data_IF_122440147459
#
_entry.id   IF_122440147459
#
_cell.length_a   1.000
_cell.length_b   1.000
_cell.length_c   1.000
_cell.angle_alpha   90.00
_cell.angle_beta   90.00
_cell.angle_gamma   90.00
#
_symmetry.space_group_name_H-M   'P 1'
#
loop_
_entity.id
_entity.type
_entity.pdbx_description
1 polymer ?
#
# COMPACT_ATOMS: atom_id res chain seq x y z
N UNK A 1 11.94 21.35 19.15
CA UNK A 1 12.64 20.53 18.32
C UNK A 1 13.69 22.25 17.52
N UNK A 2 14.46 22.00 17.03
CA UNK A 2 14.98 23.27 16.59
C UNK A 2 14.59 23.47 15.51
N UNK A 3 14.49 23.17 14.38
CA UNK A 3 13.43 23.23 13.35
C UNK A 3 11.74 22.93 13.61
N UNK A 4 11.01 23.84 12.94
CA UNK A 4 9.41 23.42 13.29
C UNK A 4 8.65 22.59 12.32
N UNK A 5 8.24 21.98 12.41
CA UNK A 5 7.50 21.09 11.08
C UNK A 5 7.36 22.27 9.87
N UNK A 6 6.15 23.49 10.42
CA UNK A 6 6.08 24.38 9.93
C UNK A 6 6.29 25.25 8.64
N UNK A 7 8.22 24.87 9.01
CA UNK A 7 9.21 25.53 8.31
C UNK A 7 9.62 24.62 7.03
N UNK A 8 9.21 23.35 7.00
CA UNK A 8 9.43 22.06 5.88
C UNK A 8 8.68 21.80 5.52
N UNK A 9 7.06 21.61 5.97
CA UNK A 9 6.27 21.58 5.55
C UNK A 9 4.91 22.20 5.97
N UNK A 10 3.62 21.59 5.85
CA UNK A 10 2.10 21.64 6.43
C UNK A 10 2.42 20.54 7.35
N UNK A 11 1.55 20.78 8.40
CA UNK A 11 1.64 20.03 8.72
C UNK A 11 -0.21 18.96 8.34
N UNK A 12 0.38 17.39 8.17
CA UNK A 12 -1.31 16.81 7.56
C UNK A 12 -2.51 17.31 8.16
N UNK A 13 -3.80 18.00 7.54
CA UNK A 13 -4.88 18.09 7.74
C UNK A 13 -5.77 17.33 6.78
N UNK A 14 -6.30 16.94 6.56
CA UNK A 14 -7.26 15.67 6.05
C UNK A 14 -8.52 16.26 4.97
N UNK A 15 -8.63 17.66 5.61
CA UNK A 15 -9.31 17.91 4.50
C UNK A 15 -8.25 19.08 3.57
N UNK A 16 -7.50 19.33 4.08
CA UNK A 16 -6.19 20.32 2.83
C UNK A 16 -5.76 19.20 2.19
N UNK A 17 -5.23 17.96 2.19
CA UNK A 17 -4.68 17.29 1.23
C UNK A 17 -5.89 16.70 0.17
N UNK A 18 -7.52 16.36 0.76
CA UNK A 18 -8.41 16.05 0.07
C UNK A 18 -8.50 17.11 -0.53
N UNK A 19 -8.30 18.84 -0.80
CA UNK A 19 -8.63 19.88 -1.35
C UNK A 19 -6.83 20.16 -2.83
N UNK A 20 -6.29 19.62 -2.26
CA UNK A 20 -5.01 19.17 -3.25
C UNK A 20 -5.64 17.63 -4.21
N UNK A 21 -5.90 16.91 -3.53
CA UNK A 21 -6.22 16.06 -4.68
C UNK A 21 -7.61 16.04 -5.21
N UNK A 22 -8.53 16.84 -5.28
CA UNK A 22 -9.20 17.43 -5.78
C UNK A 22 -9.28 18.70 -6.87
N UNK A 23 -7.79 18.91 -6.72
CA UNK A 23 -7.29 19.96 -7.43
C UNK A 23 -6.32 19.70 -8.35
N UNK A 24 -6.40 18.46 -8.52
CA UNK A 24 -5.25 17.28 -9.03
C UNK A 24 -3.46 17.36 -9.18
N UNK A 25 -3.54 18.32 -8.00
CA UNK A 25 -2.21 18.10 -7.52
C UNK A 25 -1.41 16.82 -6.79
N UNK A 26 -0.19 16.51 -6.85
CA UNK A 26 0.08 15.48 -6.04
C UNK A 26 0.26 15.77 -4.65
N UNK A 27 0.15 14.85 -3.29
CA UNK A 27 0.49 15.42 -1.82
C UNK A 27 1.47 14.16 -1.63
N UNK A 28 2.57 15.26 -1.12
CA UNK A 28 3.61 13.52 -0.60
C UNK A 28 3.66 14.40 1.24
N UNK A 29 3.48 12.84 1.95
CA UNK A 29 3.51 12.49 2.84
C UNK A 29 4.46 12.13 3.48
N UNK A 30 5.06 13.16 4.82
CA UNK A 30 6.49 12.65 5.14
C UNK A 30 5.99 12.35 6.39
N UNK A 31 7.40 11.79 7.06
CA UNK A 31 6.88 11.80 9.06
C UNK A 31 6.16 10.31 9.57
N UNK A 32 5.36 9.26 8.20
CA UNK A 32 4.89 8.36 8.84
C UNK A 32 3.61 8.59 9.45
N UNK A 33 3.47 7.88 10.62
CA UNK A 33 2.33 8.06 11.43
C UNK A 33 2.45 9.44 12.03
N UNK A 34 3.97 9.99 12.36
CA UNK A 34 4.41 10.51 13.20
C UNK A 34 4.88 10.05 15.02
N UNK A 35 4.45 8.40 15.05
CA UNK A 35 4.85 8.15 16.54
C UNK A 35 5.87 7.08 15.90
N UNK A 36 6.24 6.76 16.92
CA UNK A 36 7.59 5.49 16.92
C UNK A 36 6.73 4.26 16.99
N UNK A 37 7.50 2.94 16.76
CA UNK A 37 6.74 1.53 16.10
C UNK A 37 6.02 1.59 15.43
N UNK A 38 5.69 2.04 14.61
CA UNK A 38 4.93 2.35 12.84
C UNK A 38 5.77 2.40 12.19
N UNK A 39 5.69 1.41 11.05
CA UNK A 39 6.11 1.44 10.08
C UNK A 39 5.61 2.79 8.90
N UNK A 40 6.16 2.65 7.61
CA UNK A 40 5.92 2.94 6.47
C UNK A 40 4.89 2.56 5.89
N UNK A 41 4.55 1.50 5.84
CA UNK A 41 3.39 0.42 5.26
C UNK A 41 2.11 0.95 6.48
N UNK A 42 2.32 1.12 7.95
CA UNK A 42 0.78 1.47 8.81
C UNK A 42 0.61 3.03 8.18
N UNK A 43 1.82 4.05 7.91
CA UNK A 43 1.06 5.20 7.48
C UNK A 43 0.30 5.11 6.27
N UNK A 44 1.16 4.59 5.53
CA UNK A 44 0.52 4.42 4.00
C UNK A 44 -1.23 3.68 4.49
N UNK A 45 -1.03 2.49 4.76
CA UNK A 45 -2.84 2.49 5.32
C UNK A 45 -3.95 3.27 5.77
N UNK A 46 -3.30 3.82 6.61
CA UNK A 46 -3.78 5.08 7.61
C UNK A 46 -4.14 6.42 6.57
N UNK A 47 -3.23 6.58 5.92
CA UNK A 47 -3.15 7.68 5.06
C UNK A 47 -4.43 7.36 3.89
N UNK A 48 -4.14 6.29 3.34
CA UNK A 48 -4.74 5.55 2.25
C UNK A 48 -6.64 6.14 2.79
N UNK A 49 -7.03 5.30 3.83
CA UNK A 49 -8.34 5.49 4.60
C UNK A 49 -8.76 7.26 4.50
N UNK A 50 -7.66 7.64 5.40
CA UNK A 50 -8.30 8.79 5.57
C UNK A 50 -8.44 10.20 4.31
N UNK A 51 -7.72 10.05 3.37
CA UNK A 51 -7.91 10.26 1.98
C UNK A 51 -8.67 9.91 1.11
N UNK A 52 -9.99 8.47 1.27
CA UNK A 52 -10.59 7.64 0.65
C UNK A 52 -10.07 6.94 -0.54
N UNK A 53 -8.71 6.67 -0.37
CA UNK A 53 -8.32 6.72 -1.82
C UNK A 53 -8.74 4.52 -2.07
N UNK A 54 -8.94 4.95 -3.24
CA UNK A 54 -9.48 3.35 -4.05
C UNK A 54 -8.61 2.02 -3.90
N UNK A 55 -7.07 2.32 -3.64
CA UNK A 55 -6.83 1.35 -3.20
C UNK A 55 -4.82 1.78 -3.10
N UNK A 56 -4.33 0.82 -2.19
CA UNK A 56 -2.81 0.96 -1.91
C UNK A 56 -2.05 0.65 -2.76
N UNK A 57 -1.28 1.25 -3.50
CA UNK A 57 -0.36 0.50 -4.57
C UNK A 57 1.12 0.45 -3.68
N UNK A 58 1.20 -0.89 -2.96
CA UNK A 58 2.50 -0.95 -2.59
C UNK A 58 4.11 -1.33 -3.72
N UNK A 59 4.75 -0.29 -3.81
CA UNK A 59 5.99 -0.50 -4.74
C UNK A 59 6.75 -1.61 -3.95
N UNK A 60 7.89 -2.70 -4.73
CA UNK A 60 9.02 -3.35 -3.76
C UNK A 60 10.18 -3.39 -5.08
N UNK A 61 10.96 -4.29 -4.77
CA UNK A 61 11.82 -4.69 -5.87
C UNK A 61 11.78 -6.09 -6.79
N UNK A 62 10.27 -6.38 -6.12
CA UNK A 62 10.38 -8.09 -6.82
C UNK A 62 8.59 -8.26 -7.06
N UNK A 63 8.79 -9.15 -8.13
CA UNK A 63 7.33 -8.56 -9.55
C UNK A 63 5.80 -8.81 -8.43
N UNK A 64 6.14 -9.46 -7.27
CA UNK A 64 4.73 -9.45 -6.71
C UNK A 64 4.53 -10.20 -4.83
N UNK A 65 4.06 -10.34 -4.66
CA UNK A 65 3.69 -11.33 -3.75
C UNK A 65 4.29 -13.14 -4.33
N UNK A 66 4.93 -13.97 -3.64
CA UNK A 66 5.17 -14.92 -4.25
C UNK A 66 4.83 -16.06 -3.10
N UNK A 67 4.44 -17.17 -3.04
CA UNK A 67 4.42 -18.34 -2.04
C UNK A 67 5.27 -18.73 -1.33
N UNK A 68 6.59 -18.35 -1.67
CA UNK A 68 7.92 -18.64 -0.85
C UNK A 68 9.09 -17.43 -1.83
N UNK A 69 9.89 -17.12 -1.00
CA UNK A 69 10.70 -16.90 -0.84
C UNK A 69 11.95 -16.73 -2.54
N UNK A 70 11.49 -16.41 -3.29
CA UNK A 70 11.95 -16.53 -4.77
C UNK A 70 13.73 -15.95 -4.88
N UNK A 71 13.96 -15.60 -3.72
CA UNK A 71 15.65 -15.27 -3.30
C UNK A 71 15.98 -16.65 -3.05
N UNK A 72 15.13 -17.62 -2.52
CA UNK A 72 15.43 -19.01 -1.77
C UNK A 72 15.03 -20.37 -2.49
N UNK A 73 14.06 -19.80 -3.26
CA UNK A 73 13.31 -21.05 -3.58
C UNK A 73 13.35 -20.80 -5.11
N UNK A 74 14.03 -21.38 -5.94
CA UNK A 74 14.06 -20.98 -7.23
C UNK A 74 12.49 -21.81 -8.48
N UNK A 75 11.58 -22.41 -7.13
CA UNK A 75 10.49 -22.72 -7.63
C UNK A 75 9.14 -21.82 -6.97
N UNK A 76 9.34 -21.03 -6.89
CA UNK A 76 8.78 -19.67 -6.10
C UNK A 76 7.30 -19.23 -6.77
N UNK A 77 6.70 -19.47 -7.07
CA UNK A 77 5.46 -19.19 -7.77
C UNK A 77 5.09 -17.92 -6.83
N UNK A 78 5.17 -16.97 -8.07
CA UNK A 78 4.07 -15.94 -8.06
C UNK A 78 2.27 -15.55 -7.99
N UNK A 79 1.76 -14.83 -6.94
CA UNK A 79 0.55 -15.38 -6.74
C UNK A 79 -0.01 -13.79 -7.90
N UNK A 80 -0.99 -13.99 -8.67
CA UNK A 80 -2.09 -12.54 -9.30
C UNK A 80 -2.71 -11.84 -8.81
N UNK A 81 -3.42 -13.31 -7.71
CA UNK A 81 -4.78 -12.18 -6.66
C UNK A 81 -4.72 -13.10 -5.89
N UNK A 82 -4.83 -12.78 -4.67
CA UNK A 82 -5.07 -13.39 -3.40
C UNK A 82 -5.86 -12.90 -2.41
N UNK A 83 -6.86 -13.36 -1.33
CA UNK A 83 -7.58 -12.60 -0.17
C UNK A 83 -6.82 -12.85 0.70
N UNK A 84 -6.86 -11.44 1.61
CA UNK A 84 -6.73 -11.21 3.05
C UNK A 84 -6.23 -12.13 3.48
N UNK A 85 -7.23 -13.20 3.74
CA UNK A 85 -7.41 -14.89 4.56
C UNK A 85 -6.57 -15.70 4.42
N UNK A 86 -6.56 -15.71 2.79
CA UNK A 86 -5.30 -16.36 2.52
C UNK A 86 -3.93 -16.02 2.75
N UNK A 87 -3.50 -14.82 2.79
CA UNK A 87 -2.72 -14.28 2.87
C UNK A 87 -1.83 -14.35 4.05
N UNK A 88 -2.95 -14.17 5.47
CA UNK A 88 -2.60 -14.86 6.64
C UNK A 88 -1.96 -16.07 6.98
N UNK A 89 -3.15 -16.68 6.31
CA UNK A 89 -3.18 -18.64 6.61
C UNK A 89 -1.79 -18.56 5.91
N UNK A 90 -1.49 -18.76 5.20
CA UNK A 90 -0.23 -18.86 4.24
C UNK A 90 0.97 -17.79 4.73
N UNK A 91 0.78 -17.20 5.77
CA UNK A 91 1.92 -16.01 6.37
C UNK A 91 2.90 -15.80 5.51
N UNK A 92 1.95 -14.97 4.38
CA UNK A 92 2.80 -14.13 3.26
C UNK A 92 2.82 -13.01 4.21
N UNK A 93 4.37 -12.33 3.70
CA UNK A 93 4.91 -11.35 3.95
C UNK A 93 4.79 -10.38 3.17
N UNK A 94 3.14 -9.47 2.72
CA UNK A 94 2.96 -8.14 2.01
C UNK A 94 3.31 -7.11 2.69
N UNK A 95 3.34 -6.51 3.98
CA UNK A 95 3.46 -5.68 4.83
C UNK A 95 3.83 -5.95 6.57
N UNK A 96 4.01 -4.99 7.13
CA UNK A 96 3.38 -5.59 8.82
C UNK A 96 2.10 -6.04 8.80
N UNK A 97 1.92 -6.26 9.93
CA UNK A 97 0.81 -7.28 10.08
C UNK A 97 -0.70 -5.88 10.48
N UNK A 98 -0.27 -4.69 11.14
CA UNK A 98 -0.73 -3.61 12.00
C UNK A 98 -1.50 -3.12 10.36
N UNK A 99 -0.59 -2.65 9.58
CA UNK A 99 -1.08 -1.88 8.08
C UNK A 99 -2.07 -3.21 7.41
N UNK A 100 -1.81 -4.26 7.64
CA UNK A 100 -2.56 -5.30 6.39
C UNK A 100 -3.80 -5.63 7.00
N UNK A 101 -3.69 -5.85 8.58
CA UNK A 101 -5.18 -5.42 9.27
C UNK A 101 -6.17 -4.45 9.42
N UNK A 102 -5.22 -3.46 9.28
CA UNK A 102 -5.92 -2.40 8.73
C UNK A 102 -6.69 -2.02 7.19
N UNK A 103 -5.93 -2.49 6.23
CA UNK A 103 -6.26 -2.60 4.98
C UNK A 103 -7.62 -3.84 4.98
N UNK A 104 -7.38 -4.85 5.52
CA UNK A 104 -8.75 -5.67 5.80
C UNK A 104 -9.74 -4.95 6.43
N UNK A 105 -9.80 -4.74 7.26
CA UNK A 105 -10.86 -4.44 8.47
C UNK A 105 -11.92 -3.28 7.47
N UNK A 106 -11.25 -2.41 7.10
CA UNK A 106 -11.64 -1.33 5.21
C UNK A 106 -12.12 -1.57 4.75
N UNK A 107 -11.61 -3.07 3.97
CA UNK A 107 -11.60 -3.31 2.47
C UNK A 107 -11.20 -3.09 1.35
N UNK A 108 -10.02 -1.81 1.90
CA UNK A 108 -9.05 -1.47 1.35
C UNK A 108 -8.39 -2.71 0.17
N UNK A 109 -8.38 -2.67 -1.38
CA UNK A 109 -7.40 -3.37 -1.87
C UNK A 109 -6.11 -2.94 -1.78
N UNK A 110 -5.00 -4.04 -2.28
CA UNK A 110 -3.68 -3.43 -1.95
C UNK A 110 -3.10 -4.45 -3.24
N UNK A 111 -2.79 -3.34 -4.32
CA UNK A 111 -1.76 -3.52 -5.04
C UNK A 111 -0.10 -4.15 -4.84
N UNK A 112 0.57 -5.17 -4.95
CA UNK A 112 2.27 -5.15 -4.62
C UNK A 112 2.74 -5.50 -6.29
N UNK A 113 3.78 -4.37 -6.54
CA UNK A 113 4.15 -4.51 -7.72
C UNK A 113 5.74 -4.17 -7.94
N UNK A 114 6.86 -4.54 -8.85
CA UNK A 114 7.68 -4.15 -8.87
C UNK A 114 7.89 -2.23 -9.52
N UNK A 115 9.06 -1.72 -8.81
CA UNK A 115 8.70 -0.52 -9.32
C UNK A 115 9.65 0.13 -10.21
N UNK A 116 11.00 -1.26 -10.24
CA UNK A 116 12.44 -0.72 -11.08
C UNK A 116 12.19 -1.88 -12.85
N UNK A 117 10.70 -1.65 -12.68
CA UNK A 117 10.09 -2.36 -14.24
C UNK A 117 9.49 -1.17 -14.68
N UNK A 118 10.02 -0.74 -15.89
CA UNK A 118 9.40 0.60 -16.82
C UNK A 118 7.61 0.09 -17.05
N UNK A 119 6.92 1.58 -16.53
CA UNK A 119 5.57 1.19 -17.06
C UNK A 119 4.62 0.53 -16.09
N UNK A 120 5.19 -0.48 -14.88
CA UNK A 120 4.15 -0.44 -13.85
C UNK A 120 3.67 0.05 -13.28
N UNK A 121 4.15 1.48 -12.25
CA UNK A 121 3.42 2.87 -11.92
C UNK A 121 1.83 3.04 -12.58
N UNK A 122 2.12 3.13 -14.05
CA UNK A 122 1.40 3.44 -15.00
C UNK A 122 0.11 1.98 -15.46
N UNK A 123 0.65 1.04 -15.24
CA UNK A 123 -0.35 -0.08 -15.57
C UNK A 123 -1.21 -0.26 -13.95
N UNK A 124 -0.59 -0.27 -12.79
CA UNK A 124 -1.23 -0.24 -11.64
C UNK A 124 -1.87 0.98 -11.75
N UNK A 125 -1.76 2.18 -11.80
CA UNK A 125 -3.27 3.40 -11.64
C UNK A 125 -4.28 3.33 -12.75
N UNK A 126 -3.50 2.28 -13.67
CA UNK A 126 -4.50 2.31 -14.60
C UNK A 126 -5.54 1.35 -14.92
N UNK A 127 -5.85 0.25 -13.35
CA UNK A 127 -6.20 -0.73 -13.02
C UNK A 127 -5.65 -2.52 -14.18
N UNK A 128 -4.85 -2.25 -14.67
CA UNK A 128 -4.03 -3.23 -15.72
C UNK A 128 -3.76 -4.46 -14.80
N UNK A 129 -4.09 -5.56 -15.10
CA UNK A 129 -3.01 -6.80 -14.29
C UNK A 129 -1.54 -6.37 -14.18
N UNK A 130 -0.73 -6.42 -12.99
CA UNK A 130 0.86 -6.12 -12.58
C UNK A 130 0.59 -6.59 -11.30
N UNK A 131 1.59 -7.71 -11.54
CA UNK A 131 1.99 -8.08 -9.69
C UNK A 131 0.66 -8.71 -9.21
N UNK A 132 0.33 -8.63 -8.03
CA UNK A 132 -0.14 -9.14 -7.16
C UNK A 132 -1.45 -8.28 -6.51
N UNK A 133 -2.36 -8.32 -6.40
CA UNK A 133 -4.00 -7.97 -5.71
C UNK A 133 -4.23 -9.22 -4.64
N UNK A 134 -4.51 -7.65 -3.65
CA UNK A 134 -5.00 -8.62 -2.40
C UNK A 134 -6.25 -7.65 -2.21
N UNK A 135 -7.08 -8.00 -2.30
CA UNK A 135 -8.73 -7.86 -1.92
C UNK A 135 -9.46 -8.37 -0.53
N UNK A 136 -10.81 -8.46 -0.50
CA UNK A 136 -11.51 -8.84 0.81
C UNK A 136 -12.20 -10.12 -0.44
N UNK A 137 -12.90 -11.42 0.35
CA UNK A 137 -13.30 -12.32 -0.40
C UNK A 137 -14.85 -11.32 -1.85
N UNK A 138 -14.49 -11.69 -2.09
CA UNK A 138 -15.94 -11.35 -3.18
C UNK A 138 -16.91 -12.13 -3.35
N UNK A 139 -17.70 -11.80 -1.55
CA UNK A 139 -19.20 -12.32 -1.50
C UNK A 139 -19.83 -11.70 -2.53
N UNK A 140 -20.09 -12.62 -3.29
CA UNK A 140 -21.04 -12.04 -4.50
C UNK A 140 -22.83 -11.98 -3.87
N UNK A 141 -22.73 -10.66 -3.52
CA UNK A 141 -24.00 -9.87 -3.41
C UNK A 141 -24.29 -8.69 -4.17
#
# INVERSE_FOLDING_TARGET
TAIAMSEVAEPFIRRRALRHLEKGRVVILAAGTGNPYFTTDTAAALRALEIKADAVLKATNVDGVYDSDPHINSDAKMLTEITYMEAINRNLRVMDLTAFTLCMDHSMPIVVFNIKKRGNIKKAVLGRPIGTLIRGDVSDT
#
